data_IF_603466992289
#
_entry.id   IF_603466992289
#
_cell.length_a   1.000
_cell.length_b   1.000
_cell.length_c   1.000
_cell.angle_alpha   90.00
_cell.angle_beta   90.00
_cell.angle_gamma   90.00
#
_symmetry.space_group_name_H-M   'P 1'
#
loop_
_entity.id
_entity.type
_entity.pdbx_description
1 polymer ?
#
# COMPACT_ATOMS: atom_id res chain seq x y z
N UNK A 1 15.69 -0.45 -3.02
CA UNK A 1 14.36 -1.36 -3.50
C UNK A 1 14.94 -2.83 -2.85
N UNK A 2 13.96 -3.88 -3.28
CA UNK A 2 14.07 -5.06 -2.71
C UNK A 2 13.65 -6.08 -4.02
N UNK A 3 14.29 -7.07 -4.74
CA UNK A 3 13.43 -8.09 -5.36
C UNK A 3 13.88 -9.41 -4.48
N UNK A 4 13.44 -9.98 -4.12
CA UNK A 4 13.40 -11.00 -2.51
C UNK A 4 12.61 -12.26 -3.18
N UNK A 5 12.60 -13.68 -2.84
CA UNK A 5 12.03 -14.82 -3.12
C UNK A 5 11.13 -15.17 -1.65
N UNK A 6 9.69 -15.35 -2.06
CA UNK A 6 9.26 -15.59 -1.15
C UNK A 6 7.95 -16.88 -1.09
N UNK A 7 8.32 -17.91 -1.75
CA UNK A 7 7.61 -18.87 -1.74
C UNK A 7 7.21 -19.65 -1.13
N UNK A 8 6.97 -19.15 0.41
CA UNK A 8 5.80 -19.88 0.93
C UNK A 8 4.17 -19.14 1.01
N UNK A 9 4.49 -17.95 0.43
CA UNK A 9 3.43 -17.27 0.09
C UNK A 9 2.86 -16.33 -0.90
N UNK A 10 3.88 -16.16 -2.09
CA UNK A 10 3.63 -15.22 -2.89
C UNK A 10 3.03 -15.65 -3.74
N UNK A 11 2.82 -17.02 -4.42
CA UNK A 11 2.11 -17.17 -6.03
C UNK A 11 1.31 -18.37 -5.03
N UNK A 12 -0.31 -18.06 -5.13
CA UNK A 12 -1.05 -18.85 -5.00
C UNK A 12 -1.11 -19.34 -3.70
N UNK A 13 -0.66 -18.78 -2.36
CA UNK A 13 -0.95 -19.06 -1.32
C UNK A 13 0.71 -19.85 -0.97
N UNK A 14 1.67 -20.05 -1.45
CA UNK A 14 2.79 -20.37 -1.71
C UNK A 14 2.73 -21.66 -2.39
N UNK A 15 1.79 -22.37 -2.70
CA UNK A 15 1.46 -23.14 -3.81
C UNK A 15 2.92 -23.68 -4.50
N UNK A 16 2.83 -22.68 -5.95
CA UNK A 16 3.90 -22.41 -7.08
C UNK A 16 5.50 -21.48 -6.21
N UNK A 17 6.30 -22.50 -6.38
CA UNK A 17 7.15 -21.67 -6.10
C UNK A 17 8.25 -21.68 -7.24
N UNK A 18 9.36 -21.16 -6.85
CA UNK A 18 10.36 -20.26 -7.96
C UNK A 18 10.97 -21.05 -8.87
N UNK A 19 10.42 -21.03 -10.30
CA UNK A 19 11.75 -21.79 -11.24
C UNK A 19 12.86 -21.05 -11.54
N UNK A 20 14.16 -21.05 -10.86
CA UNK A 20 15.37 -20.56 -10.78
C UNK A 20 16.01 -21.33 -11.64
N UNK A 21 15.19 -21.67 -12.48
CA UNK A 21 16.29 -22.13 -14.02
C UNK A 21 15.97 -20.96 -15.09
N UNK A 22 14.81 -19.73 -14.59
CA UNK A 22 14.05 -18.75 -15.20
C UNK A 22 14.96 -17.57 -14.60
N UNK A 23 15.91 -17.69 -14.16
CA UNK A 23 16.87 -16.44 -13.40
C UNK A 23 17.97 -15.86 -14.66
N UNK A 24 18.28 -14.86 -14.56
CA UNK A 24 18.12 -13.60 -13.78
C UNK A 24 16.12 -13.00 -13.49
N UNK A 25 15.82 -13.03 -12.32
CA UNK A 25 14.26 -12.18 -12.13
C UNK A 25 15.09 -10.91 -12.04
N UNK A 26 14.44 -9.79 -13.09
CA UNK A 26 14.71 -8.11 -12.72
C UNK A 26 14.18 -7.70 -12.79
N UNK A 27 13.96 -7.02 -11.90
CA UNK A 27 12.38 -5.33 -11.79
C UNK A 27 13.84 -4.29 -11.61
N UNK A 28 12.87 -3.45 -12.60
CA UNK A 28 13.63 -1.66 -13.27
C UNK A 28 12.89 -0.89 -12.59
N UNK A 29 13.82 0.11 -11.90
CA UNK A 29 12.55 1.39 -11.36
C UNK A 29 13.62 2.59 -11.65
N UNK A 30 12.56 3.74 -12.06
CA UNK A 30 12.90 4.73 -12.23
C UNK A 30 12.03 6.11 -11.79
N UNK A 31 12.60 7.52 -11.83
CA UNK A 31 11.37 8.57 -11.50
C UNK A 31 11.01 8.85 -9.95
N UNK A 32 12.16 8.50 -9.07
CA UNK A 32 12.05 8.44 -8.04
C UNK A 32 11.95 9.84 -7.29
N UNK A 33 10.77 10.18 -6.64
CA UNK A 33 10.38 11.10 -6.77
C UNK A 33 9.83 11.35 -5.16
N UNK A 34 9.83 11.98 -4.10
CA UNK A 34 9.65 11.61 -2.51
C UNK A 34 9.06 13.43 -2.01
N UNK A 35 8.27 13.25 -1.64
CA UNK A 35 7.65 14.54 -0.91
C UNK A 35 7.31 14.30 0.33
N UNK A 36 8.32 13.90 1.56
CA UNK A 36 7.89 13.48 2.82
C UNK A 36 8.49 14.03 4.28
N UNK A 37 7.88 13.80 5.02
CA UNK A 37 9.04 14.38 6.07
C UNK A 37 9.68 13.82 6.64
N UNK A 38 10.72 14.09 6.80
CA UNK A 38 12.07 13.80 7.14
C UNK A 38 12.32 13.84 8.93
N UNK A 39 12.00 12.71 9.18
CA UNK A 39 12.44 12.32 10.68
C UNK A 39 13.94 12.59 11.39
N UNK A 40 14.69 13.15 11.75
CA UNK A 40 15.73 13.64 12.72
C UNK A 40 16.13 13.95 13.52
N UNK A 41 17.09 13.29 14.58
CA UNK A 41 16.97 13.48 16.18
C UNK A 41 15.99 13.29 17.19
N UNK A 42 15.04 12.83 16.67
CA UNK A 42 14.03 13.01 17.42
C UNK A 42 12.73 13.77 17.20
N UNK A 43 12.93 14.89 15.94
CA UNK A 43 12.16 15.51 15.58
C UNK A 43 11.63 15.60 14.08
N UNK A 44 10.02 15.66 13.47
CA UNK A 44 9.92 15.58 12.46
C UNK A 44 10.15 17.21 11.77
N UNK A 45 10.68 16.86 10.50
CA UNK A 45 10.85 18.08 9.31
C UNK A 45 9.48 18.75 9.44
N UNK A 46 8.27 18.11 9.33
CA UNK A 46 7.05 18.78 9.27
C UNK A 46 6.69 19.18 10.44
N UNK A 47 6.35 20.29 11.03
CA UNK A 47 5.21 20.78 12.15
C UNK A 47 3.79 20.63 12.23
N UNK A 48 3.40 20.89 12.79
CA UNK A 48 1.39 20.62 13.75
C UNK A 48 0.80 21.24 12.64
N UNK A 49 1.37 22.68 12.62
CA UNK A 49 0.33 23.54 11.59
C UNK A 49 0.95 23.69 10.18
N UNK A 50 1.22 22.41 9.49
CA UNK A 50 1.25 22.25 8.37
C UNK A 50 0.67 21.88 7.24
N UNK A 51 -0.77 23.21 7.10
CA UNK A 51 -1.07 23.68 5.92
C UNK A 51 -0.41 24.90 5.32
N UNK A 52 1.29 24.51 5.70
CA UNK A 52 1.82 25.28 4.49
C UNK A 52 1.41 24.62 3.04
N UNK A 53 1.58 25.59 2.12
CA UNK A 53 1.74 25.45 0.53
C UNK A 53 2.58 24.28 0.54
N UNK A 54 3.52 23.96 0.83
CA UNK A 54 4.22 23.07 0.77
C UNK A 54 3.92 21.17 0.97
N UNK A 55 2.82 21.08 2.03
CA UNK A 55 2.78 20.44 2.44
C UNK A 55 1.08 19.88 2.21
N UNK A 56 0.63 20.42 1.50
CA UNK A 56 -0.75 20.26 1.96
C UNK A 56 -1.48 18.50 1.09
N UNK A 57 -0.36 17.70 0.70
CA UNK A 57 -0.76 16.50 0.68
C UNK A 57 -0.68 15.84 1.98
N UNK A 58 -0.96 16.20 3.14
CA UNK A 58 -0.72 15.67 4.48
C UNK A 58 -2.27 15.67 4.66
N UNK A 59 -3.05 17.03 4.26
CA UNK A 59 -4.43 16.84 4.56
C UNK A 59 -5.63 16.63 3.45
N UNK A 60 -4.52 15.81 2.05
CA UNK A 60 -5.48 15.55 1.28
C UNK A 60 -6.15 14.34 1.31
N UNK A 61 -7.74 14.57 1.01
CA UNK A 61 -8.55 13.70 0.67
C UNK A 61 -8.99 13.14 -0.56
N UNK A 62 -9.46 12.30 -0.97
CA UNK A 62 -10.16 11.53 -2.23
C UNK A 62 -11.23 12.48 -2.54
N UNK A 63 -11.46 13.58 -3.53
CA UNK A 63 -12.32 13.78 -4.34
C UNK A 63 -13.40 12.29 -4.89
N UNK A 64 -14.74 13.28 -5.28
CA UNK A 64 -15.20 12.28 -6.11
C UNK A 64 -15.44 11.22 -7.23
N UNK A 65 -14.34 12.02 -7.66
CA UNK A 65 -13.95 11.19 -9.28
C UNK A 65 -12.81 10.23 -8.75
N UNK A 66 -12.10 10.41 -7.75
CA UNK A 66 -10.83 9.40 -7.59
C UNK A 66 -11.46 8.40 -6.42
N UNK A 67 -12.40 8.70 -5.54
CA UNK A 67 -13.92 7.43 -4.93
C UNK A 67 -14.13 6.72 -5.91
N UNK A 68 -14.65 7.03 -6.93
CA UNK A 68 -15.51 6.40 -7.87
C UNK A 68 -14.51 5.45 -8.62
N UNK A 69 -13.39 6.19 -8.63
CA UNK A 69 -11.83 5.12 -9.58
C UNK A 69 -11.79 3.88 -8.63
N UNK A 70 -11.76 4.56 -7.13
CA UNK A 70 -11.54 3.13 -6.46
C UNK A 70 -12.44 2.51 -6.35
N UNK A 71 -13.72 2.67 -5.97
CA UNK A 71 -14.52 1.71 -6.11
C UNK A 71 -15.01 1.07 -7.39
N UNK A 72 -14.27 1.44 -8.73
CA UNK A 72 -14.51 1.04 -9.72
C UNK A 72 -13.66 -0.29 -9.91
N UNK A 73 -12.17 0.08 -9.58
CA UNK A 73 -10.92 -0.87 -8.84
C UNK A 73 -11.36 -2.33 -8.28
N UNK A 74 -11.90 -1.77 -7.21
CA UNK A 74 -12.46 -2.77 -5.54
C UNK A 74 -13.33 -3.91 -6.51
N UNK A 75 -14.43 -3.25 -7.23
CA UNK A 75 -15.41 -4.07 -7.45
C UNK A 75 -15.06 -5.27 -8.89
N UNK A 76 -14.09 -4.68 -9.64
CA UNK A 76 -13.50 -5.34 -10.79
C UNK A 76 -12.11 -5.84 -10.99
N UNK A 77 -11.38 -5.43 -9.70
CA UNK A 77 -10.05 -6.07 -9.75
C UNK A 77 -9.50 -6.88 -8.74
N UNK A 78 -10.38 -6.28 -7.23
CA UNK A 78 -9.85 -6.97 -6.16
C UNK A 78 -9.79 -8.23 -5.87
N UNK A 79 -8.70 -8.90 -5.21
CA UNK A 79 -9.34 -10.39 -5.44
C UNK A 79 -9.11 -10.68 -3.62
N UNK A 80 -8.65 -9.79 -2.99
CA UNK A 80 -8.38 -10.04 -1.36
C UNK A 80 -8.53 -8.84 -0.53
N UNK A 81 -9.44 -8.93 0.49
CA UNK A 81 -9.84 -7.96 0.97
C UNK A 81 -9.78 -8.02 2.92
N UNK A 82 -8.88 -7.46 3.38
CA UNK A 82 -9.13 -8.05 5.00
C UNK A 82 -10.04 -7.22 5.45
N UNK A 83 -10.75 -6.15 5.21
CA UNK A 83 -11.90 -5.73 5.77
C UNK A 83 -12.84 -6.33 5.55
N UNK A 84 -13.23 -6.92 4.88
CA UNK A 84 -14.36 -8.37 4.80
C UNK A 84 -13.68 -9.62 4.97
N UNK A 85 -12.46 -9.69 5.89
CA UNK A 85 -12.19 -11.35 6.02
C UNK A 85 -12.93 -11.52 7.39
N UNK A 86 -13.98 -12.10 7.23
CA UNK A 86 -14.17 -12.25 8.76
C UNK A 86 -13.85 -13.50 9.17
N UNK A 87 -12.94 -14.50 8.73
CA UNK A 87 -12.63 -15.76 8.99
C UNK A 87 -11.56 -15.12 9.39
N UNK A 88 -10.31 -14.19 9.29
CA UNK A 88 -9.24 -14.14 9.63
C UNK A 88 -9.70 -12.91 11.08
N UNK A 89 -10.83 -12.69 10.90
CA UNK A 89 -11.28 -11.38 11.98
C UNK A 89 -12.28 -11.65 12.89
N UNK A 90 -12.46 -13.06 13.26
CA UNK A 90 -13.96 -13.59 13.77
C UNK A 90 -14.08 -12.87 14.96
N UNK A 91 -13.51 -11.89 15.57
CA UNK A 91 -13.92 -11.24 16.81
C UNK A 91 -14.50 -9.47 16.32
N UNK A 92 -14.47 -9.63 15.19
CA UNK A 92 -14.60 -8.12 14.83
C UNK A 92 -13.56 -7.64 13.82
N UNK A 93 -14.14 -6.34 12.54
CA UNK A 93 -13.35 -6.42 11.37
C UNK A 93 -12.38 -5.17 12.40
N UNK A 94 -11.14 -4.43 11.93
CA UNK A 94 -10.66 -3.22 11.70
C UNK A 94 -11.93 -2.18 11.81
N UNK A 95 -11.32 -1.52 12.64
CA UNK A 95 -11.93 -0.20 12.82
C UNK A 95 -12.23 0.85 11.85
N UNK A 96 -10.71 0.70 11.05
CA UNK A 96 -10.38 1.93 9.63
C UNK A 96 -11.71 1.47 8.79
N UNK A 97 -11.93 -0.07 8.82
CA UNK A 97 -13.00 -0.67 7.89
C UNK A 97 -14.29 -0.29 7.80
N UNK A 98 -14.59 0.51 8.81
CA UNK A 98 -16.22 1.24 8.94
C UNK A 98 -15.97 2.70 8.74
N UNK A 99 -16.32 3.04 7.31
CA UNK A 99 -15.91 4.48 6.42
C UNK A 99 -17.10 5.04 6.75
#
# INVERSE_FOLDING_TARGET
SSLWNADDWATQGGRVKTDWSKAPFTASYRNFNANACVWSRGKSSCTASSASRDNAWLTQELDSTSQARMNWVQKNYMIYNYCTDTQRFPQGLPKECTA
#
